data_IF_785013216875
#
_entry.id   IF_785013216875
#
_cell.length_a   1.000
_cell.length_b   1.000
_cell.length_c   1.000
_cell.angle_alpha   90.00
_cell.angle_beta   90.00
_cell.angle_gamma   90.00
#
_symmetry.space_group_name_H-M   'P 1'
#
loop_
_entity.id
_entity.type
_entity.pdbx_description
1 polymer ?
#
# COMPACT_ATOMS: atom_id res chain seq x y z
N UNK A 1 15.22 8.67 -15.57
CA UNK A 1 13.76 8.15 -14.96
C UNK A 1 12.83 7.04 -15.62
N UNK A 2 13.34 6.15 -14.62
CA UNK A 2 12.41 4.51 -14.82
C UNK A 2 10.97 5.35 -15.37
N UNK A 3 10.66 4.67 -16.51
CA UNK A 3 9.18 5.14 -16.73
C UNK A 3 8.39 4.34 -16.05
N UNK A 4 7.62 4.37 -15.17
CA UNK A 4 6.57 3.28 -15.10
C UNK A 4 6.04 3.17 -15.75
N UNK A 5 5.49 1.52 -15.84
CA UNK A 5 5.05 0.81 -16.93
C UNK A 5 3.34 1.43 -16.97
N UNK A 6 3.05 1.47 -17.89
CA UNK A 6 1.40 2.01 -18.32
C UNK A 6 0.23 1.06 -17.50
N UNK A 7 0.49 -0.14 -17.43
CA UNK A 7 -0.48 -1.35 -16.82
C UNK A 7 -0.16 -0.69 -15.07
N UNK A 8 0.67 -0.37 -14.68
CA UNK A 8 1.26 -0.02 -13.28
C UNK A 8 0.39 1.39 -12.72
N UNK A 9 0.81 2.16 -13.79
CA UNK A 9 -0.27 3.41 -13.64
C UNK A 9 -1.67 3.35 -14.00
N UNK A 10 -2.16 2.47 -14.71
CA UNK A 10 -3.54 2.57 -14.76
C UNK A 10 -3.69 1.89 -13.78
N UNK A 11 -3.48 0.38 -13.17
CA UNK A 11 -3.60 0.04 -11.96
C UNK A 11 -3.99 0.99 -10.90
N UNK A 12 -2.70 2.11 -10.17
CA UNK A 12 -2.98 3.15 -9.41
C UNK A 12 -4.12 3.78 -9.60
N UNK A 13 -4.49 4.38 -10.88
CA UNK A 13 -5.42 5.39 -10.89
C UNK A 13 -6.83 4.77 -11.00
N UNK A 14 -6.92 3.37 -11.28
CA UNK A 14 -8.40 2.75 -11.13
C UNK A 14 -8.67 2.13 -9.72
N UNK A 15 -7.66 1.78 -8.95
CA UNK A 15 -7.64 1.43 -7.35
C UNK A 15 -7.91 2.54 -6.57
N UNK A 16 -7.03 3.98 -7.25
CA UNK A 16 -7.50 5.30 -6.38
C UNK A 16 -8.68 5.19 -6.17
N UNK A 17 -9.65 5.71 -7.65
CA UNK A 17 -10.69 6.37 -8.38
C UNK A 17 -12.00 5.15 -7.51
N UNK A 18 -11.72 3.84 -7.55
CA UNK A 18 -12.79 2.70 -6.97
C UNK A 18 -12.56 2.83 -5.39
N UNK A 19 -11.54 3.40 -4.77
CA UNK A 19 -11.08 3.27 -3.25
C UNK A 19 -11.63 4.81 -3.01
N UNK A 20 -11.91 5.70 -3.46
CA UNK A 20 -12.81 7.02 -3.27
C UNK A 20 -14.36 7.03 -3.34
N UNK A 21 -14.70 5.95 -4.46
CA UNK A 21 -15.72 5.74 -4.52
C UNK A 21 -17.05 4.66 -3.56
N UNK A 22 -15.70 3.61 -3.30
CA UNK A 22 -16.33 2.53 -2.35
C UNK A 22 -16.93 3.24 -0.83
N UNK A 23 -18.47 2.55 -0.63
CA UNK A 23 -19.37 2.88 0.32
C UNK A 23 -18.87 1.87 1.31
N UNK A 24 -18.49 1.29 1.31
CA UNK A 24 -18.32 -0.19 2.24
C UNK A 24 -16.64 -0.58 2.74
N UNK A 25 -16.31 -1.13 4.10
CA UNK A 25 -15.21 -1.32 4.34
C UNK A 25 -14.40 -2.58 3.72
N UNK A 26 -15.39 -3.21 2.82
CA UNK A 26 -14.21 -4.55 1.99
C UNK A 26 -14.28 -4.10 1.12
N UNK A 27 -15.00 -3.56 0.45
CA UNK A 27 -14.43 -2.81 -1.09
C UNK A 27 -13.23 -1.72 -1.20
N UNK A 28 -13.86 -1.22 -0.04
CA UNK A 28 -12.16 -0.01 0.45
C UNK A 28 -10.94 -1.06 0.40
N UNK A 29 -11.12 -1.63 1.44
CA UNK A 29 -9.73 -2.81 1.95
C UNK A 29 -9.05 -3.49 0.27
N UNK A 30 -10.17 -3.86 -0.22
CA UNK A 30 -9.93 -4.67 -1.49
C UNK A 30 -9.13 -3.60 -2.59
N UNK A 31 -9.62 -2.22 -2.73
CA UNK A 31 -9.02 -1.52 -4.05
C UNK A 31 -7.49 -0.95 -3.22
N UNK A 32 -7.83 -0.59 -1.90
CA UNK A 32 -6.33 -0.29 -1.10
C UNK A 32 -5.12 -1.35 -1.26
N UNK A 33 -5.57 -2.91 -1.01
CA UNK A 33 -4.69 -3.88 -1.63
C UNK A 33 -4.23 -3.50 -3.29
N UNK A 34 -4.57 -3.18 -4.03
CA UNK A 34 -4.38 -2.95 -5.40
C UNK A 34 -3.84 -1.54 -5.72
N UNK A 35 -3.76 -0.72 -5.10
CA UNK A 35 -3.31 0.42 -5.02
C UNK A 35 -1.89 0.54 -4.12
N UNK A 36 -1.71 -0.15 -2.84
CA UNK A 36 -0.92 0.06 -2.38
C UNK A 36 0.30 -1.03 -3.12
N UNK A 37 -0.36 -2.23 -3.75
CA UNK A 37 0.83 -3.07 -4.65
C UNK A 37 1.60 -1.76 -5.92
N UNK A 38 0.58 -1.38 -6.64
CA UNK A 38 1.57 -0.56 -7.51
C UNK A 38 2.25 0.56 -6.70
N UNK A 39 2.20 1.13 -5.48
CA UNK A 39 2.41 2.29 -5.16
C UNK A 39 3.61 1.54 -4.61
N UNK A 40 4.22 0.73 -4.39
CA UNK A 40 4.87 -0.21 -3.91
C UNK A 40 6.19 -0.58 -5.11
N UNK A 41 5.58 -1.17 -5.89
CA UNK A 41 6.27 -1.01 -7.54
C UNK A 41 7.08 0.24 -7.31
N UNK A 42 6.16 1.36 -7.44
CA UNK A 42 6.67 3.12 -7.69
C UNK A 42 7.57 3.32 -7.15
N UNK A 43 7.57 2.73 -5.65
CA UNK A 43 8.50 3.08 -4.45
C UNK A 43 10.08 2.86 -4.32
N UNK A 44 9.81 1.10 -5.45
CA UNK A 44 10.97 0.75 -5.84
C UNK A 44 11.78 1.20 -7.08
N UNK A 45 11.08 1.73 -8.14
CA UNK A 45 11.69 2.11 -8.92
C UNK A 45 12.08 3.79 -9.13
N UNK A 46 11.76 4.21 -8.16
CA UNK A 46 12.21 5.79 -8.24
C UNK A 46 11.84 6.38 -6.12
N UNK A 47 12.85 7.29 -6.49
CA UNK A 47 12.38 7.75 -4.44
C UNK A 47 10.90 8.52 -4.52
N UNK A 48 10.28 7.92 -3.55
CA UNK A 48 9.40 8.79 -3.62
C UNK A 48 9.13 10.16 -2.50
N UNK A 49 9.98 9.98 -1.12
CA UNK A 49 9.82 10.79 -0.34
C UNK A 49 11.63 11.05 0.43
N UNK A 50 11.76 12.13 0.75
CA UNK A 50 13.53 12.38 0.98
C UNK A 50 13.48 11.13 2.04
N UNK A 51 12.67 11.05 3.20
CA UNK A 51 12.99 10.04 4.65
C UNK A 51 12.50 9.20 3.92
N UNK A 52 12.89 8.19 4.56
CA UNK A 52 12.32 6.30 4.42
C UNK A 52 11.12 6.12 4.34
N UNK A 53 10.32 5.14 3.39
CA UNK A 53 9.01 4.92 3.68
C UNK A 53 8.91 3.39 3.68
N UNK A 54 8.24 2.50 4.83
CA UNK A 54 8.52 0.90 4.83
C UNK A 54 7.52 0.40 4.41
N UNK A 55 7.77 -0.53 3.57
CA UNK A 55 6.80 -1.67 3.54
C UNK A 55 6.58 -2.64 4.30
N UNK A 56 5.19 -2.84 4.24
CA UNK A 56 4.94 -3.17 5.55
C UNK A 56 4.25 -4.73 5.16
N UNK A 57 3.62 -5.46 5.84
CA UNK A 57 3.00 -7.03 5.26
C UNK A 57 2.01 -7.61 6.24
N UNK A 58 0.74 -7.93 6.11
CA UNK A 58 -0.21 -8.43 6.51
C UNK A 58 -0.42 -10.08 6.48
N UNK A 59 -0.11 -11.01 7.47
CA UNK A 59 -0.05 -12.27 6.72
C UNK A 59 -1.07 -12.51 7.16
N UNK A 60 -2.64 -12.02 7.45
CA UNK A 60 -4.10 -12.70 7.16
C UNK A 60 -4.47 -12.19 6.00
N UNK A 61 -4.42 -11.18 5.90
CA UNK A 61 -4.93 -10.57 4.22
C UNK A 61 -3.60 -11.12 3.01
N UNK A 62 -2.64 -11.64 3.37
CA UNK A 62 -1.71 -11.75 1.97
C UNK A 62 -1.79 -10.63 1.40
N UNK A 63 -1.06 -9.21 1.95
CA UNK A 63 -1.38 -7.99 1.13
C UNK A 63 -0.30 -7.19 1.79
N UNK A 64 0.72 -6.13 0.99
CA UNK A 64 1.52 -5.18 1.21
C UNK A 64 0.88 -3.79 1.71
N UNK A 65 1.08 -2.96 2.28
CA UNK A 65 0.94 -1.84 1.83
C UNK A 65 2.32 -0.62 2.22
N UNK A 66 2.27 0.39 2.17
CA UNK A 66 3.33 1.76 2.69
C UNK A 66 2.92 2.17 4.13
N UNK A 67 3.98 2.78 4.33
CA UNK A 67 3.81 3.71 5.70
C UNK A 67 5.09 4.23 5.70
N UNK A 68 4.68 6.34 6.24
CA UNK A 68 6.47 6.54 6.64
C UNK A 68 6.34 6.51 7.65
N UNK A 69 5.76 5.53 8.56
CA UNK A 69 5.78 5.46 9.94
C UNK A 69 6.46 3.99 10.14
N UNK A 70 7.44 3.79 11.42
CA UNK A 70 8.15 2.42 11.32
C UNK A 70 7.09 1.75 12.35
N UNK A 71 6.24 2.04 13.28
CA UNK A 71 5.20 1.41 13.99
C UNK A 71 4.19 0.97 12.77
N UNK A 72 3.86 -0.32 13.37
CA UNK A 72 3.27 -0.99 12.24
C UNK A 72 1.53 -0.69 12.93
N UNK A 73 0.54 0.12 11.67
CA UNK A 73 -0.81 0.37 11.85
C UNK A 73 -1.88 -0.44 10.42
N UNK A 74 -1.95 -1.51 10.76
CA UNK A 74 -2.62 -2.39 10.26
C UNK A 74 -3.88 -1.89 9.36
N UNK A 75 -4.39 -1.61 8.54
CA UNK A 75 -5.16 -1.07 7.85
C UNK A 75 -6.42 -2.15 7.53
N UNK A 76 -6.38 -3.55 7.49
CA UNK A 76 -7.41 -4.56 6.90
C UNK A 76 -8.29 -5.34 8.45
N UNK A 77 -7.84 -4.71 9.75
CA UNK A 77 -8.71 -5.45 10.72
C UNK A 77 -9.19 -4.68 11.57
N UNK A 78 -9.08 -3.62 11.58
CA UNK A 78 -9.64 -2.18 12.72
C UNK A 78 -8.77 -2.32 13.80
N UNK A 79 -9.17 -2.19 15.11
CA UNK A 79 -8.38 -1.80 16.34
C UNK A 79 -8.15 -3.29 16.71
N UNK A 80 -8.86 -4.41 16.68
CA UNK A 80 -8.56 -6.00 16.30
C UNK A 80 -6.87 -6.34 16.14
N UNK A 81 -6.95 -6.00 15.65
CA UNK A 81 -5.46 -6.12 15.05
C UNK A 81 -4.35 -5.26 14.68
N UNK A 82 -4.12 -3.74 15.04
CA UNK A 82 -4.03 -2.87 14.76
C UNK A 82 -2.66 -2.49 14.60
N UNK A 83 -2.19 -3.44 15.21
CA UNK A 83 -0.37 -3.82 15.37
C UNK A 83 -0.09 -4.83 15.07
N UNK A 84 -0.72 -5.54 14.28
CA UNK A 84 -0.22 -6.77 13.51
C UNK A 84 0.49 -6.44 12.09
N UNK A 85 1.54 -7.31 11.75
CA UNK A 85 2.10 -7.39 10.64
C UNK A 85 3.65 -6.64 10.67
N UNK A 86 4.42 -6.67 9.40
CA UNK A 86 5.91 -6.66 9.76
C UNK A 86 6.34 -5.66 8.60
N UNK A 87 7.01 -4.87 9.38
CA UNK A 87 8.27 -4.64 8.43
C UNK A 87 8.64 -5.27 7.46
N UNK A 88 9.14 -5.64 6.37
CA UNK A 88 9.24 -6.23 5.26
C UNK A 88 10.49 -5.85 4.71
N UNK A 89 10.42 -4.02 4.31
CA UNK A 89 11.42 -3.42 3.78
C UNK A 89 11.63 -1.86 4.04
N UNK A 90 12.69 -1.77 4.10
CA UNK A 90 13.03 0.03 3.88
C UNK A 90 13.33 0.10 3.04
N UNK A 91 12.42 1.47 2.16
CA UNK A 91 12.82 1.86 0.84
C UNK A 91 13.54 3.48 0.99
N UNK A 92 14.46 3.81 0.45
CA UNK A 92 15.57 5.03 0.80
C UNK A 92 15.39 5.59 -0.45
#
# INVERSE_FOLDING_TARGET
SKVINENSKKGLLEHAVKLAKSKDLKSEREHFAGLSTSMITLAKASKLSAEPVYQMYCPMKKSNWLSSEKAVKNPYYGSAMLTCGNVVETIK
#
